data_IF_852688144302
#
_entry.id   IF_852688144302
#
_cell.length_a   1.000
_cell.length_b   1.000
_cell.length_c   1.000
_cell.angle_alpha   90.00
_cell.angle_beta   90.00
_cell.angle_gamma   90.00
#
_symmetry.space_group_name_H-M   'P 1'
#
loop_
_entity.id
_entity.type
_entity.pdbx_description
1 polymer ?
#
# COMPACT_ATOMS: atom_id res chain seq x y z
N UNK A 1 35.16 35.08 -5.90
CA UNK A 1 34.18 34.02 -4.91
C UNK A 1 32.40 34.43 -5.19
N UNK A 2 32.08 35.27 -5.50
CA UNK A 2 30.47 35.62 -5.47
C UNK A 2 30.21 34.73 -7.12
N UNK A 3 30.60 33.92 -7.96
CA UNK A 3 30.11 33.48 -8.66
C UNK A 3 30.00 31.99 -8.57
N UNK A 4 30.26 31.59 -7.75
CA UNK A 4 30.40 29.98 -7.46
C UNK A 4 28.73 30.01 -6.33
N UNK A 5 28.76 30.71 -5.52
CA UNK A 5 27.50 30.78 -4.64
C UNK A 5 26.11 31.11 -5.69
N UNK A 6 25.84 31.93 -6.26
CA UNK A 6 24.64 32.49 -7.02
C UNK A 6 24.07 30.75 -8.15
N UNK A 7 24.96 30.05 -8.46
CA UNK A 7 25.08 28.39 -9.19
C UNK A 7 24.36 27.22 -8.23
N UNK A 8 24.82 27.47 -7.18
CA UNK A 8 24.69 26.53 -5.93
C UNK A 8 23.16 26.72 -5.49
N UNK A 9 22.69 28.02 -4.92
CA UNK A 9 21.23 28.81 -5.14
C UNK A 9 20.05 28.60 -5.86
N UNK A 10 20.87 28.93 -7.12
CA UNK A 10 19.78 28.99 -8.35
C UNK A 10 19.22 26.98 -8.64
N UNK A 11 20.41 26.02 -8.76
CA UNK A 11 20.55 24.62 -8.43
C UNK A 11 19.02 24.13 -7.38
N UNK A 12 19.39 24.70 -6.04
CA UNK A 12 18.59 24.13 -4.89
C UNK A 12 16.97 24.54 -5.50
N UNK A 13 16.76 25.40 -5.81
CA UNK A 13 15.46 26.65 -6.09
C UNK A 13 14.86 25.55 -7.42
N UNK A 14 15.70 24.85 -8.66
CA UNK A 14 15.08 24.40 -9.84
C UNK A 14 15.25 22.91 -8.86
N UNK A 15 15.68 22.70 -8.31
CA UNK A 15 15.74 21.44 -7.70
C UNK A 15 14.14 21.30 -7.11
N UNK A 16 13.48 22.31 -6.21
CA UNK A 16 12.54 22.85 -5.44
C UNK A 16 10.96 22.71 -5.96
N UNK A 17 11.26 23.22 -6.98
CA UNK A 17 10.18 23.64 -8.06
C UNK A 17 10.08 22.36 -8.31
N UNK A 18 11.08 21.26 -8.94
CA UNK A 18 10.49 20.56 -9.83
C UNK A 18 9.88 19.17 -9.05
N UNK A 19 10.45 19.04 -7.76
CA UNK A 19 9.70 18.10 -6.72
C UNK A 19 8.65 18.66 -6.21
N UNK A 20 7.65 19.67 -6.54
CA UNK A 20 7.14 20.85 -6.02
C UNK A 20 5.79 20.41 -7.43
N UNK A 21 6.55 20.13 -8.44
CA UNK A 21 5.49 19.88 -9.60
C UNK A 21 4.93 18.19 -9.71
N UNK A 22 5.68 17.55 -9.37
CA UNK A 22 5.63 16.12 -9.25
C UNK A 22 4.67 16.07 -8.23
N UNK A 23 4.74 16.21 -7.00
CA UNK A 23 3.62 16.15 -6.04
C UNK A 23 2.36 17.03 -5.96
N UNK A 24 2.15 18.45 -6.87
CA UNK A 24 0.95 18.97 -7.33
C UNK A 24 0.07 18.01 -7.93
N UNK A 25 0.53 17.20 -8.97
CA UNK A 25 -0.08 16.21 -9.61
C UNK A 25 -1.33 15.29 -8.67
N UNK A 26 -0.54 14.67 -7.96
CA UNK A 26 -1.50 13.46 -6.99
C UNK A 26 -2.48 14.35 -6.29
N UNK A 27 -2.56 15.56 -6.10
CA UNK A 27 -3.84 16.18 -5.71
C UNK A 27 -4.93 16.68 -6.45
N UNK A 28 -4.49 16.85 -7.56
CA UNK A 28 -5.74 15.74 -8.47
C UNK A 28 -6.84 15.05 -7.92
N UNK A 29 -5.76 14.06 -7.56
CA UNK A 29 -6.89 12.74 -7.57
C UNK A 29 -7.30 12.56 -6.28
N UNK A 30 -7.13 13.98 -5.63
CA UNK A 30 -7.46 13.63 -4.08
C UNK A 30 -8.75 14.12 -4.01
N UNK A 31 -9.69 13.79 -3.20
CA UNK A 31 -11.07 14.73 -2.32
C UNK A 31 -10.53 14.83 -0.66
N UNK A 32 -10.40 15.98 -0.24
CA UNK A 32 -9.85 16.53 0.95
C UNK A 32 -10.24 17.86 1.28
N UNK A 33 -10.42 18.30 2.11
CA UNK A 33 -10.66 19.39 2.91
C UNK A 33 -9.66 20.20 3.26
N UNK A 34 -9.35 21.56 3.16
CA UNK A 34 -7.95 22.46 3.81
C UNK A 34 -7.77 22.28 5.25
N UNK A 35 -8.87 21.76 6.61
CA UNK A 35 -8.47 20.97 7.07
C UNK A 35 -8.19 19.91 7.49
N UNK A 36 -8.08 19.04 6.71
CA UNK A 36 -7.63 17.15 6.34
C UNK A 36 -6.58 17.30 6.28
N UNK A 37 -6.03 18.31 5.00
CA UNK A 37 -4.35 18.49 4.94
C UNK A 37 -3.70 18.62 5.66
N UNK A 38 -3.96 20.53 6.44
CA UNK A 38 -3.89 20.80 7.64
C UNK A 38 -3.36 19.85 8.91
N UNK A 39 -4.40 19.11 9.05
CA UNK A 39 -4.28 18.17 10.09
C UNK A 39 -2.80 16.64 10.20
N UNK A 40 -2.74 16.62 8.73
CA UNK A 40 -1.92 15.51 8.23
C UNK A 40 -0.88 16.36 8.64
N UNK A 41 -0.24 17.74 8.30
CA UNK A 41 0.68 18.14 8.21
C UNK A 41 1.13 18.09 9.99
N UNK A 42 0.34 18.90 10.41
CA UNK A 42 0.32 18.76 12.07
C UNK A 42 0.96 17.39 12.58
N UNK A 43 0.05 16.27 12.60
CA UNK A 43 0.40 15.28 13.13
C UNK A 43 1.67 14.87 12.15
N UNK A 44 1.87 15.00 11.03
CA UNK A 44 3.49 14.66 10.51
C UNK A 44 4.48 15.35 11.15
N UNK A 45 4.42 17.09 11.69
CA UNK A 45 5.15 17.38 12.37
C UNK A 45 5.65 17.03 14.03
N UNK A 46 4.90 16.68 14.43
CA UNK A 46 4.60 15.80 16.38
C UNK A 46 5.90 15.24 16.14
N UNK A 47 6.27 15.25 17.31
CA UNK A 47 7.55 13.94 17.89
C UNK A 47 6.69 12.74 18.19
N UNK A 48 6.51 11.55 17.29
CA UNK A 48 6.28 10.51 17.52
C UNK A 48 7.16 9.83 18.42
N UNK A 49 6.75 8.60 19.18
CA UNK A 49 7.86 7.69 20.00
C UNK A 49 8.27 6.91 18.80
N UNK A 50 9.87 6.66 18.42
CA UNK A 50 10.39 5.73 17.41
C UNK A 50 9.66 4.52 17.97
N UNK A 51 9.05 3.08 16.87
CA UNK A 51 8.76 2.30 17.23
C UNK A 51 7.16 2.15 17.74
N UNK A 52 6.52 3.14 18.30
CA UNK A 52 5.39 3.56 18.95
C UNK A 52 4.64 4.29 18.06
N UNK A 53 4.94 4.53 16.58
CA UNK A 53 4.20 6.38 15.82
C UNK A 53 2.87 5.08 15.86
N UNK A 54 2.54 3.91 15.65
CA UNK A 54 1.24 3.64 14.96
C UNK A 54 -0.19 3.91 16.57
N UNK A 55 0.31 3.48 17.25
CA UNK A 55 -0.37 3.32 18.60
C UNK A 55 -0.30 5.10 19.07
N UNK A 56 0.25 5.95 18.82
CA UNK A 56 0.58 7.52 18.92
C UNK A 56 -0.61 8.29 18.17
N UNK A 57 -0.39 7.90 16.57
CA UNK A 57 -1.08 8.28 15.69
C UNK A 57 -2.95 8.14 15.80
N UNK A 58 -2.89 6.36 16.40
CA UNK A 58 -4.05 6.15 16.81
C UNK A 58 -5.22 6.77 17.70
N UNK A 59 -4.31 7.02 18.72
CA UNK A 59 -4.91 7.96 19.42
C UNK A 59 -5.45 9.30 19.61
N UNK A 60 -4.86 9.82 18.22
CA UNK A 60 -5.05 11.41 18.13
C UNK A 60 -6.27 11.13 17.71
N UNK A 61 -6.93 9.97 16.96
CA UNK A 61 -8.54 9.79 16.56
C UNK A 61 -9.69 9.51 17.79
N UNK A 62 -9.04 9.32 18.75
CA UNK A 62 -10.01 9.11 19.91
C UNK A 62 -10.90 10.26 19.82
N UNK A 63 -12.53 9.80 19.81
CA UNK A 63 -13.41 10.59 19.89
C UNK A 63 -14.17 10.92 18.67
N UNK A 64 -13.22 10.57 17.54
CA UNK A 64 -13.72 11.31 16.42
C UNK A 64 -14.87 10.07 15.46
N UNK A 65 -15.89 10.62 15.24
CA UNK A 65 -17.48 9.77 14.93
C UNK A 65 -17.10 8.69 13.95
N UNK A 66 -18.00 7.30 14.25
CA UNK A 66 -17.56 6.35 13.29
C UNK A 66 -18.90 6.42 12.21
N UNK A 67 -18.75 6.83 11.04
CA UNK A 67 -19.37 6.77 9.64
C UNK A 67 -18.94 5.61 9.00
N UNK A 68 -19.92 5.21 8.33
CA UNK A 68 -19.35 3.95 7.48
C UNK A 68 -19.16 4.24 6.08
N UNK A 69 -19.01 3.62 4.83
CA UNK A 69 -19.52 3.82 3.70
C UNK A 69 -18.71 5.84 3.20
N UNK A 70 -17.49 6.35 3.95
CA UNK A 70 -17.42 7.80 3.43
C UNK A 70 -16.46 7.87 2.00
N UNK A 71 -15.81 6.41 2.16
CA UNK A 71 -15.55 6.47 0.76
C UNK A 71 -16.28 6.09 -0.71
N UNK A 72 -17.60 6.01 -0.40
CA UNK A 72 -18.33 5.71 -1.48
C UNK A 72 -19.19 7.08 -2.09
N UNK A 73 -18.95 8.01 -1.36
CA UNK A 73 -19.20 9.60 -1.52
C UNK A 73 -19.26 10.20 -3.17
N UNK A 74 -18.36 9.79 -3.85
CA UNK A 74 -17.76 10.09 -4.97
C UNK A 74 -18.37 8.95 -6.25
N UNK A 75 -18.74 9.81 -7.26
CA UNK A 75 -19.07 8.59 -8.52
C UNK A 75 -17.81 8.20 -9.17
N UNK A 76 -16.53 8.83 -9.13
CA UNK A 76 -15.22 8.30 -9.50
C UNK A 76 -14.10 8.09 -8.67
N UNK A 77 -13.87 7.22 -8.43
CA UNK A 77 -13.03 6.85 -7.45
C UNK A 77 -11.70 7.72 -7.38
N UNK A 78 -11.38 7.83 -6.40
CA UNK A 78 -10.24 9.39 -6.42
C UNK A 78 -9.80 8.75 -4.49
N UNK A 79 -8.71 9.41 -4.48
CA UNK A 79 -8.25 9.16 -2.93
C UNK A 79 -8.60 10.03 -2.14
N UNK A 80 -10.10 9.67 -1.68
CA UNK A 80 -11.25 10.24 -0.54
C UNK A 80 -10.10 10.42 0.96
N UNK A 81 -9.64 11.82 1.56
CA UNK A 81 -9.07 11.56 2.99
C UNK A 81 -10.11 12.48 3.81
N UNK A 82 -10.56 11.77 4.53
CA UNK A 82 -11.69 12.56 5.60
C UNK A 82 -11.27 12.07 7.25
N UNK A 83 -10.35 13.39 7.86
CA UNK A 83 -10.45 12.79 8.97
C UNK A 83 -11.44 12.96 10.24
N UNK A 84 -12.55 13.54 9.74
CA UNK A 84 -13.32 13.97 10.78
C UNK A 84 -14.41 13.02 11.16
N UNK A 85 -14.40 11.72 9.99
CA UNK A 85 -15.66 10.59 10.33
C UNK A 85 -14.99 9.39 9.63
N UNK A 86 -14.72 8.79 10.65
CA UNK A 86 -14.03 7.32 10.22
C UNK A 86 -14.89 6.09 10.49
N UNK A 87 -14.45 4.52 9.59
CA UNK A 87 -14.34 4.13 9.88
C UNK A 87 -13.36 3.08 10.24
N UNK A 88 -13.54 1.40 10.76
CA UNK A 88 -12.45 0.67 10.74
C UNK A 88 -11.40 0.64 9.93
N UNK A 89 -11.97 0.73 8.57
CA UNK A 89 -11.12 0.35 7.55
C UNK A 89 -9.96 1.65 7.37
N UNK A 90 -10.71 2.65 7.13
CA UNK A 90 -10.27 4.42 7.02
C UNK A 90 -9.77 4.45 8.05
N UNK A 91 -9.79 4.26 9.48
CA UNK A 91 -9.07 4.36 10.59
C UNK A 91 -8.02 3.75 10.59
N UNK A 92 -7.92 2.27 9.89
CA UNK A 92 -6.94 1.71 10.22
C UNK A 92 -5.21 2.05 8.95
N UNK A 93 -6.09 2.40 7.85
CA UNK A 93 -5.87 3.17 6.67
C UNK A 93 -4.82 4.68 7.27
N UNK A 94 -5.44 5.28 7.99
CA UNK A 94 -5.10 6.79 8.09
C UNK A 94 -4.20 6.56 9.49
N UNK A 95 -3.84 5.83 9.80
CA UNK A 95 -3.29 5.35 11.20
C UNK A 95 -1.74 5.54 10.36
N UNK A 96 -1.88 3.72 9.70
CA UNK A 96 -0.44 3.61 9.73
C UNK A 96 -0.07 4.35 8.04
N UNK A 97 -0.81 5.10 7.28
CA UNK A 97 0.13 6.23 6.22
C UNK A 97 0.53 7.17 6.57
N UNK A 98 0.14 7.48 8.21
CA UNK A 98 0.58 8.37 8.94
C UNK A 98 2.19 8.07 9.94
N UNK A 99 2.09 6.97 10.35
CA UNK A 99 2.89 6.24 10.91
C UNK A 99 4.03 5.83 9.72
N UNK A 100 3.70 5.02 8.65
CA UNK A 100 4.77 5.11 7.23
C UNK A 100 5.54 6.01 6.26
N UNK A 101 4.49 6.93 6.71
CA UNK A 101 5.37 8.38 6.02
C UNK A 101 6.08 8.98 7.04
N UNK A 102 5.87 8.68 8.09
CA UNK A 102 6.31 9.26 9.18
C UNK A 102 7.98 8.67 9.40
N UNK A 103 7.89 7.00 9.34
CA UNK A 103 9.12 6.21 9.81
C UNK A 103 10.13 6.67 8.38
N UNK A 104 9.29 6.82 7.05
CA UNK A 104 9.74 7.31 5.88
C UNK A 104 10.66 8.65 5.66
N UNK A 105 10.40 9.72 6.59
CA UNK A 105 10.94 10.77 6.88
C UNK A 105 9.91 12.08 6.11
N UNK A 106 9.11 11.45 5.77
CA UNK A 106 7.93 12.39 4.77
C UNK A 106 7.36 13.17 5.96
N UNK A 107 6.90 14.57 5.30
CA UNK A 107 6.39 15.72 6.41
C UNK A 107 5.45 16.38 5.93
N UNK A 108 5.09 16.34 4.39
CA UNK A 108 3.92 17.25 3.60
C UNK A 108 2.87 16.01 3.04
N UNK A 109 2.03 17.02 3.10
CA UNK A 109 0.53 16.04 2.75
C UNK A 109 0.45 15.21 1.58
N UNK A 110 1.17 15.48 0.46
CA UNK A 110 1.47 14.78 -0.63
C UNK A 110 2.59 13.79 -0.53
N UNK A 111 3.38 13.58 0.61
CA UNK A 111 3.80 12.24 0.84
C UNK A 111 2.89 10.97 1.63
N UNK A 112 2.14 11.44 2.65
CA UNK A 112 1.22 11.30 3.01
C UNK A 112 -0.20 10.63 1.94
N UNK A 113 -0.42 11.18 1.13
CA UNK A 113 -1.28 10.95 -0.05
C UNK A 113 -0.84 9.19 -0.62
N UNK A 114 0.55 9.95 -1.23
CA UNK A 114 1.42 8.77 -2.02
C UNK A 114 1.39 7.39 -0.81
N UNK A 115 1.58 7.67 0.53
CA UNK A 115 1.77 6.35 1.63
C UNK A 115 0.11 5.74 1.28
N UNK A 116 -0.78 6.50 1.49
CA UNK A 116 -2.63 6.24 1.76
C UNK A 116 -2.87 5.75 0.40
N UNK A 117 -2.72 5.69 -0.64
CA UNK A 117 -2.49 4.89 -2.22
C UNK A 117 -2.16 3.90 -1.95
N UNK A 118 -0.81 3.79 -1.22
CA UNK A 118 0.03 2.16 -1.64
C UNK A 118 -0.93 1.31 -0.09
N UNK A 119 -1.54 1.44 0.44
CA UNK A 119 -2.70 0.99 1.31
C UNK A 119 -3.83 0.35 0.45
N UNK A 120 -4.33 1.44 0.01
CA UNK A 120 -5.61 1.49 0.11
C UNK A 120 -5.88 1.01 -1.69
N UNK A 121 -5.33 1.08 -2.98
CA UNK A 121 -5.49 0.56 -3.99
C UNK A 121 -4.45 -0.25 -4.47
N UNK A 122 -4.79 -1.16 -5.22
CA UNK A 122 -4.26 -2.27 -6.02
C UNK A 122 -2.55 -1.26 -7.10
N UNK A 123 -2.15 -1.64 -6.81
CA UNK A 123 -1.02 -1.22 -7.92
C UNK A 123 -0.37 0.15 -7.25
N UNK A 124 -1.07 0.60 -6.56
CA UNK A 124 -0.72 2.11 -5.48
C UNK A 124 -1.52 3.14 -6.16
N UNK A 125 -2.49 3.01 -7.05
CA UNK A 125 -3.24 4.40 -7.37
C UNK A 125 -4.80 3.78 -7.73
N UNK A 126 -5.79 5.13 -7.34
CA UNK A 126 -7.05 5.16 -8.26
C UNK A 126 -7.39 4.50 -9.15
N UNK A 127 -7.50 3.49 -9.98
CA UNK A 127 -7.95 3.34 -11.23
C UNK A 127 -8.95 2.77 -11.08
N UNK A 128 -10.57 3.35 -11.18
CA UNK A 128 -11.49 2.85 -10.85
C UNK A 128 -11.92 2.01 -9.39
N UNK A 129 -13.30 2.02 -9.15
CA UNK A 129 -13.68 1.37 -8.14
C UNK A 129 -13.16 0.02 -7.99
N UNK A 130 -12.80 -0.98 -8.63
CA UNK A 130 -12.12 -2.53 -8.53
C UNK A 130 -10.69 -2.30 -8.02
N UNK A 131 -10.14 -1.05 -8.33
CA UNK A 131 -8.27 -1.15 -8.40
C UNK A 131 -8.31 -0.44 -6.60
N UNK A 132 -9.71 -0.48 -6.05
CA UNK A 132 -9.44 -0.41 -3.95
C UNK A 132 -9.54 -1.82 -3.97
N UNK A 133 -8.88 -2.14 -2.72
CA UNK A 133 -8.90 -3.14 -1.82
C UNK A 133 -9.41 -3.72 -0.61
N UNK A 134 -10.89 -3.82 -1.23
CA UNK A 134 -12.03 -4.02 -0.54
C UNK A 134 -12.59 -4.88 0.24
N UNK A 135 -11.31 -5.89 0.68
CA UNK A 135 -11.27 -7.51 0.98
C UNK A 135 -10.40 -6.81 1.91
N UNK A 136 -10.10 -7.64 3.95
CA UNK A 136 -9.11 -7.06 4.67
C UNK A 136 -7.68 -8.25 3.72
N UNK A 137 -7.92 -9.05 3.45
CA UNK A 137 -7.16 -10.19 2.77
C UNK A 137 -6.11 -9.52 1.51
N UNK A 138 -6.73 -9.06 0.82
CA UNK A 138 -6.52 -8.58 -0.50
C UNK A 138 -5.91 -7.10 0.01
N UNK A 139 -6.26 -6.39 1.17
CA UNK A 139 -5.43 -5.08 1.81
C UNK A 139 -4.54 -5.09 2.12
N UNK A 140 -4.15 -6.44 2.66
CA UNK A 140 -3.18 -7.03 3.86
C UNK A 140 -2.23 -7.53 2.88
N UNK A 141 -2.44 -8.52 1.87
CA UNK A 141 -1.55 -9.27 0.84
C UNK A 141 -0.58 -8.19 -0.08
N UNK A 142 -1.33 -7.25 -0.12
CA UNK A 142 -0.97 -6.15 -0.94
C UNK A 142 0.29 -5.11 -0.28
N UNK A 143 -0.12 -4.89 1.09
CA UNK A 143 0.34 -4.30 1.69
C UNK A 143 1.91 -4.83 2.56
N UNK A 144 2.00 -6.25 2.64
CA UNK A 144 2.66 -7.38 2.70
C UNK A 144 3.70 -7.60 1.33
N UNK A 145 3.28 -7.50 0.33
CA UNK A 145 4.05 -7.42 -0.98
C UNK A 145 4.70 -6.23 -1.27
N UNK A 146 3.82 -5.07 -0.97
CA UNK A 146 4.58 -3.65 -0.76
C UNK A 146 5.66 -3.34 0.36
N UNK A 147 6.19 -4.52 0.81
CA UNK A 147 6.73 -3.92 2.47
C UNK A 147 6.16 -3.00 3.36
N UNK A 148 5.30 -2.80 3.17
CA UNK A 148 4.54 -1.98 4.46
C UNK A 148 4.03 -2.50 5.95
N UNK A 149 4.18 -3.92 5.55
CA UNK A 149 3.31 -4.77 6.51
C UNK A 149 4.13 -5.92 6.23
N UNK A 150 4.31 -6.46 7.82
CA UNK A 150 4.88 -7.91 7.86
C UNK A 150 3.62 -8.73 8.77
N UNK A 151 3.22 -10.16 8.51
CA UNK A 151 2.85 -10.61 9.23
C UNK A 151 3.82 -11.09 10.79
N UNK A 152 2.39 -11.15 11.71
CA UNK A 152 3.38 -11.27 13.10
C UNK A 152 2.57 -12.97 13.43
N UNK A 153 3.49 -13.91 12.90
CA UNK A 153 2.63 -15.51 13.42
C UNK A 153 3.51 -15.98 14.22
N UNK A 154 4.69 -15.74 15.22
CA UNK A 154 5.21 -15.90 16.08
C UNK A 154 5.21 -17.72 16.17
N UNK A 155 6.36 -18.14 15.79
CA UNK A 155 6.89 -19.59 15.67
C UNK A 155 5.79 -20.41 15.97
N UNK A 156 4.21 -20.03 15.25
CA UNK A 156 3.15 -20.70 15.35
C UNK A 156 2.40 -21.50 16.84
N UNK A 157 3.10 -21.09 18.17
CA UNK A 157 2.36 -21.80 18.52
C UNK A 157 1.53 -21.45 19.46
N UNK A 158 1.06 -19.94 18.97
CA UNK A 158 -0.19 -19.56 19.25
C UNK A 158 -0.63 -19.07 17.86
N UNK A 159 -0.62 -19.20 17.22
CA UNK A 159 -0.90 -18.92 15.51
C UNK A 159 -1.42 -20.06 15.46
N UNK A 160 -2.46 -20.82 15.27
CA UNK A 160 -2.37 -22.13 15.59
C UNK A 160 -3.15 -22.38 13.76
N UNK A 161 -3.98 -21.72 13.84
CA UNK A 161 -4.84 -21.84 12.12
C UNK A 161 -4.50 -20.95 11.03
N UNK A 162 -4.43 -21.39 9.72
CA UNK A 162 -4.20 -20.65 8.59
C UNK A 162 -5.42 -19.63 8.32
N UNK A 163 -5.53 -18.96 7.50
CA UNK A 163 -6.47 -18.10 7.00
C UNK A 163 -5.96 -18.50 5.51
N UNK A 164 -7.35 -18.87 5.23
CA UNK A 164 -7.19 -19.55 3.56
C UNK A 164 -8.75 -18.18 3.35
N UNK A 165 -8.77 -17.48 2.80
CA UNK A 165 -9.87 -16.53 2.07
C UNK A 165 -10.50 -17.60 1.24
N UNK A 166 -12.36 -17.43 1.64
CA UNK A 166 -13.28 -17.54 0.57
C UNK A 166 -14.30 -16.63 0.61
N UNK A 167 -14.19 -15.45 0.08
CA UNK A 167 -14.63 -14.30 -0.31
C UNK A 167 -15.41 -14.33 -1.85
N UNK A 168 -16.54 -13.30 -1.21
CA UNK A 168 -17.64 -13.28 -2.42
C UNK A 168 -18.71 -12.65 -1.72
N UNK A 169 -18.70 -11.95 -0.83
CA UNK A 169 -19.62 -10.77 -0.62
C UNK A 169 -20.19 -10.13 -1.50
N UNK A 170 -19.15 -9.58 -1.74
CA UNK A 170 -19.49 -7.72 -2.53
C UNK A 170 -20.19 -8.67 -3.59
N UNK A 171 -19.35 -9.28 -4.47
CA UNK A 171 -20.53 -9.52 -5.72
C UNK A 171 -21.92 -10.16 -5.70
N UNK A 172 -21.83 -11.74 -4.06
CA UNK A 172 -23.46 -12.10 -4.30
C UNK A 172 -24.30 -10.89 -3.53
N UNK A 173 -23.78 -9.48 -2.91
CA UNK A 173 -24.57 -8.44 -2.00
C UNK A 173 -24.28 -7.33 -3.29
N UNK A 174 -23.90 -7.00 -4.48
CA UNK A 174 -23.92 -6.27 -4.96
C UNK A 174 -24.99 -4.87 -4.63
N UNK A 175 -25.72 -5.06 -4.66
CA UNK A 175 -27.19 -4.29 -4.26
C UNK A 175 -27.23 -3.29 -3.23
N UNK A 176 -25.69 -3.94 -1.79
CA UNK A 176 -25.61 -3.29 -0.81
C UNK A 176 -24.43 -2.19 -1.18
N UNK A 177 -23.76 -2.08 -2.33
CA UNK A 177 -23.16 -1.35 -2.57
C UNK A 177 -23.59 -0.38 -3.39
N UNK A 178 -23.38 1.19 -3.42
CA UNK A 178 -23.80 2.37 -4.05
C UNK A 178 -23.27 1.97 -5.92
N UNK A 179 -22.21 1.75 -5.31
CA UNK A 179 -21.27 2.00 -7.05
C UNK A 179 -21.28 0.51 -7.55
N UNK A 180 -21.37 -0.75 -6.76
CA UNK A 180 -21.75 -1.80 -7.50
C UNK A 180 -23.23 -2.20 -8.24
N UNK A 181 -24.47 -1.57 -7.41
CA UNK A 181 -25.84 -1.49 -7.68
C UNK A 181 -26.25 -1.23 -9.28
N UNK A 182 -26.40 -1.69 -10.30
CA UNK A 182 -27.31 -2.14 -11.88
C UNK A 182 -25.64 -1.43 -12.20
N UNK A 183 -24.53 -2.63 -11.97
CA UNK A 183 -23.02 -2.19 -12.81
C UNK A 183 -22.85 -3.97 -12.57
N UNK A 184 -23.68 -4.22 -14.09
CA UNK A 184 -23.06 -5.57 -14.14
C UNK A 184 -21.72 -5.89 -14.65
N UNK A 185 -20.89 -5.33 -15.19
CA UNK A 185 -19.81 -5.14 -15.96
C UNK A 185 -18.50 -4.87 -14.41
N UNK A 186 -18.97 -4.58 -13.77
CA UNK A 186 -18.29 -4.03 -12.48
C UNK A 186 -18.50 -5.12 -11.45
N UNK A 187 -19.52 -5.67 -11.34
CA UNK A 187 -19.73 -7.06 -10.38
C UNK A 187 -19.06 -7.99 -11.07
N UNK A 188 -19.11 -8.18 -12.34
CA UNK A 188 -18.24 -9.43 -13.02
C UNK A 188 -16.34 -9.78 -12.47
N UNK A 189 -15.96 -7.88 -12.94
CA UNK A 189 -14.71 -7.83 -12.39
C UNK A 189 -14.36 -8.23 -10.32
N UNK A 190 -14.99 -7.78 -10.03
CA UNK A 190 -15.33 -8.09 -8.37
C UNK A 190 -15.35 -9.40 -8.19
N UNK A 191 -16.21 -10.28 -8.64
CA UNK A 191 -16.41 -11.84 -9.02
C UNK A 191 -15.14 -12.09 -9.41
N UNK A 192 -14.37 -11.95 -10.48
CA UNK A 192 -13.37 -12.50 -10.87
C UNK A 192 -11.89 -11.84 -9.69
N UNK A 193 -12.02 -10.79 -9.41
CA UNK A 193 -10.95 -10.79 -7.91
C UNK A 193 -11.26 -11.20 -7.19
N UNK A 194 -12.29 -11.72 -6.69
CA UNK A 194 -12.46 -12.61 -5.73
C UNK A 194 -12.30 -14.28 -5.74
N UNK A 195 -12.88 -14.73 -6.86
CA UNK A 195 -12.12 -16.47 -7.52
C UNK A 195 -10.66 -16.28 -7.56
N UNK A 196 -10.41 -15.33 -8.14
CA UNK A 196 -8.36 -15.06 -8.38
C UNK A 196 -7.76 -15.46 -6.53
N UNK A 197 -8.38 -14.86 -5.88
CA UNK A 197 -7.40 -14.74 -4.49
C UNK A 197 -7.94 -15.51 -3.46
N UNK A 198 -8.73 -16.60 -3.80
CA UNK A 198 -9.64 -16.91 -3.29
C UNK A 198 -8.61 -18.54 -3.10
N UNK A 199 -8.51 -19.02 -1.91
CA UNK A 199 -7.83 -20.68 -1.47
C UNK A 199 -6.39 -20.36 -1.61
N UNK A 200 -5.51 -19.11 -1.53
CA UNK A 200 -4.24 -18.13 -1.29
C UNK A 200 -4.13 -18.43 0.47
N UNK A 201 -3.66 -19.33 0.82
CA UNK A 201 -3.21 -19.32 2.10
C UNK A 201 -2.30 -17.73 2.26
N UNK A 202 -2.97 -16.69 3.60
CA UNK A 202 -2.71 -15.53 4.02
C UNK A 202 -1.36 -16.04 5.05
N UNK A 203 -1.84 -16.43 5.83
CA UNK A 203 -0.89 -16.66 7.16
C UNK A 203 -1.44 -17.34 8.25
N UNK A 204 -1.18 -17.42 9.75
CA UNK A 204 -1.76 -17.40 10.54
C UNK A 204 -2.40 -16.88 11.46
N UNK A 205 -3.49 -17.08 12.13
CA UNK A 205 -4.11 -16.30 13.56
C UNK A 205 -4.61 -16.71 15.02
N UNK A 206 -4.48 -16.13 15.67
CA UNK A 206 -4.77 -16.18 16.81
C UNK A 206 -6.64 -16.73 17.16
N UNK A 207 -6.81 -18.48 17.59
CA UNK A 207 -7.95 -18.74 17.90
C UNK A 207 -8.45 -17.47 19.03
N UNK A 208 -9.97 -17.39 18.78
CA UNK A 208 -10.51 -16.43 20.30
C UNK A 208 -10.25 -16.73 21.43
N UNK A 209 -10.50 -18.25 21.33
CA UNK A 209 -10.08 -18.61 23.05
C UNK A 209 -8.65 -18.13 23.40
N UNK A 210 -7.45 -18.09 22.61
CA UNK A 210 -6.11 -17.56 23.49
C UNK A 210 -5.97 -16.13 23.19
N UNK A 211 -6.52 -15.71 22.46
CA UNK A 211 -7.03 -14.27 23.06
C UNK A 211 -7.17 -13.26 23.94
N UNK A 212 -7.54 -13.95 25.17
CA UNK A 212 -7.46 -13.53 26.69
C UNK A 212 -6.12 -14.02 27.46
N UNK A 213 -5.22 -14.55 26.60
CA UNK A 213 -3.51 -15.26 27.18
C UNK A 213 -2.74 -13.80 27.47
N UNK A 214 -2.75 -13.94 28.68
CA UNK A 214 -1.85 -12.00 29.36
C UNK A 214 -0.21 -12.33 28.14
N UNK A 215 0.59 -10.96 28.37
CA UNK A 215 1.47 -10.56 27.37
C UNK A 215 2.71 -11.22 27.35
N UNK A 216 2.86 -12.28 28.11
CA UNK A 216 3.90 -13.21 28.73
C UNK A 216 3.44 -14.38 27.84
N UNK A 217 1.95 -15.01 27.43
CA UNK A 217 1.70 -15.83 26.65
C UNK A 217 1.80 -15.31 25.23
N UNK A 218 1.71 -14.23 24.59
CA UNK A 218 1.54 -13.65 23.19
C UNK A 218 2.47 -12.44 23.44
N UNK A 219 3.76 -12.92 23.33
CA UNK A 219 4.92 -11.80 23.43
C UNK A 219 5.51 -11.59 21.89
N UNK A 220 4.63 -12.21 20.82
CA UNK A 220 4.60 -11.84 19.27
C UNK A 220 4.20 -10.24 19.33
N UNK A 221 2.45 -10.36 19.75
CA UNK A 221 1.91 -9.30 19.75
C UNK A 221 2.25 -7.97 20.48
N UNK A 222 2.25 -6.91 20.20
CA UNK A 222 2.66 -5.29 20.47
C UNK A 222 2.02 -4.45 20.34
N UNK A 223 1.88 -3.32 21.38
CA UNK A 223 1.30 -2.23 21.31
C UNK A 223 1.40 -1.53 19.81
N UNK A 224 0.59 -1.12 18.88
CA UNK A 224 0.34 -0.62 17.73
C UNK A 224 0.58 -1.62 16.53
N UNK A 225 -0.01 -2.91 17.28
CA UNK A 225 0.33 -3.90 16.10
C UNK A 225 -1.50 -4.12 15.53
N UNK A 226 -1.72 -3.87 13.92
CA UNK A 226 -3.30 -4.12 13.20
C UNK A 226 -3.35 -5.65 13.68
N UNK A 227 -4.60 -5.33 14.07
CA UNK A 227 -5.44 -6.79 14.33
C UNK A 227 -6.81 -6.49 13.77
N UNK A 228 -6.70 -7.89 12.06
CA UNK A 228 -7.65 -7.82 12.01
C UNK A 228 -9.01 -9.00 12.34
N UNK A 229 -9.84 -9.04 12.84
CA UNK A 229 -10.81 -9.91 13.62
C UNK A 229 -11.76 -10.77 12.35
N UNK A 230 -10.63 -11.88 12.31
CA UNK A 230 -11.54 -13.47 12.06
C UNK A 230 -12.77 -13.68 11.60
N UNK A 231 -13.50 -13.74 11.15
CA UNK A 231 -14.84 -14.48 11.21
C UNK A 231 -15.63 -15.61 10.26
N UNK A 232 -16.06 -16.12 10.88
CA UNK A 232 -16.59 -17.36 9.84
C UNK A 232 -18.16 -16.87 9.62
N UNK A 233 -18.61 -15.52 8.88
CA UNK A 233 -19.69 -15.25 8.24
C UNK A 233 -19.42 -15.64 6.58
N UNK A 234 -20.02 -16.24 6.06
CA UNK A 234 -19.76 -16.31 4.66
C UNK A 234 -19.51 -15.28 3.90
N UNK A 235 -18.54 -15.62 2.60
CA UNK A 235 -18.02 -14.93 2.14
C UNK A 235 -17.16 -13.44 2.50
N UNK A 236 -16.72 -13.58 3.48
CA UNK A 236 -15.65 -12.50 4.69
C UNK A 236 -14.92 -12.99 5.14
N UNK A 237 -13.82 -12.42 5.14
CA UNK A 237 -12.48 -12.53 5.93
C UNK A 237 -12.54 -12.29 7.21
N UNK A 238 -12.56 -10.70 7.32
CA UNK A 238 -12.47 -10.39 8.42
C UNK A 238 -13.71 -9.40 8.75
N UNK A 239 -14.20 -9.10 9.97
CA UNK A 239 -15.27 -8.47 10.19
C UNK A 239 -15.32 -6.93 10.72
N UNK A 240 -13.64 -7.03 11.50
CA UNK A 240 -13.65 -5.57 11.83
C UNK A 240 -12.03 -5.56 12.14
N UNK A 241 -11.41 -4.32 11.69
CA UNK A 241 -10.34 -4.18 12.39
C UNK A 241 -9.76 -2.95 13.95
N UNK A 242 -8.89 -3.10 14.23
CA UNK A 242 -8.26 -1.88 15.11
C UNK A 242 -6.91 -2.10 15.81
N UNK A 243 -6.20 -1.54 16.36
CA UNK A 243 -5.09 -1.69 16.65
C UNK A 243 -4.97 -2.60 18.45
N UNK A 244 -4.17 -3.07 18.45
CA UNK A 244 -3.45 -3.59 19.96
C UNK A 244 -3.42 -2.93 20.68
N UNK A 245 -3.75 -3.01 21.92
CA UNK A 245 -2.96 -2.21 23.39
C UNK A 245 -3.10 -3.13 24.18
N UNK A 246 -2.03 -3.04 24.84
CA UNK A 246 -1.92 -3.71 26.10
C UNK A 246 -2.38 -2.89 27.85
N UNK A 247 -3.28 -3.71 27.73
CA UNK A 247 -3.91 -2.45 29.47
C UNK A 247 -3.15 -3.07 30.28
N UNK A 248 -2.98 -1.90 31.35
CA UNK A 248 -2.55 -1.88 32.93
C UNK A 248 -2.97 -3.46 33.60
N UNK A 249 -3.80 -4.21 33.03
CA UNK A 249 -4.45 -5.51 33.87
C UNK A 249 -3.63 -6.87 32.83
N UNK A 250 -2.36 -6.35 32.04
CA UNK A 250 -1.53 -7.14 31.38
C UNK A 250 -2.66 -8.33 30.45
N UNK A 251 -3.47 -7.65 29.76
CA UNK A 251 -4.28 -7.58 28.87
C UNK A 251 -4.76 -7.47 27.84
N UNK A 252 -4.75 -8.05 26.45
CA UNK A 252 -4.95 -7.82 24.96
C UNK A 252 -6.30 -6.76 25.14
N UNK A 253 -6.45 -5.22 24.59
CA UNK A 253 -7.77 -4.74 24.22
C UNK A 253 -7.51 -4.00 23.05
N UNK A 254 -8.59 -3.54 22.03
CA UNK A 254 -8.77 -2.99 20.69
C UNK A 254 -8.82 -1.54 21.07
N UNK A 255 -8.21 -0.50 20.15
CA UNK A 255 -8.14 0.61 19.50
C UNK A 255 -8.88 0.86 18.24
N UNK A 256 -10.22 1.05 18.36
CA UNK A 256 -10.82 0.73 17.10
C UNK A 256 -11.90 2.46 16.72
N UNK A 257 -12.31 2.40 15.48
CA UNK A 257 -13.48 3.02 15.15
C UNK A 257 -15.05 1.85 15.47
N UNK A 258 -15.47 2.34 16.98
CA UNK A 258 -16.61 1.60 17.02
C UNK A 258 -17.82 1.59 16.72
N UNK A 259 -18.42 0.84 15.87
CA UNK A 259 -19.99 1.10 14.96
C UNK A 259 -21.02 1.28 16.27
N UNK A 260 -20.77 0.30 17.69
CA UNK A 260 -21.58 0.08 18.73
C UNK A 260 -21.22 1.66 19.56
N UNK A 261 -20.14 2.25 19.95
CA UNK A 261 -19.58 2.97 20.44
C UNK A 261 -19.75 4.39 19.24
N UNK A 262 -20.43 4.45 18.54
CA UNK A 262 -20.45 5.60 17.20
C UNK A 262 -19.05 6.57 17.56
N UNK A 263 -17.81 6.23 17.65
CA UNK A 263 -16.72 6.77 17.58
C UNK A 263 -15.66 6.00 17.83
N UNK A 264 -14.30 6.43 17.21
CA UNK A 264 -13.12 5.75 17.72
C UNK A 264 -12.38 5.86 19.71
N UNK A 265 -12.25 4.72 19.45
CA UNK A 265 -12.30 4.35 21.19
C UNK A 265 -11.65 3.10 21.66
N UNK A 266 -10.64 3.34 22.39
CA UNK A 266 -9.57 2.28 23.22
C UNK A 266 -11.27 1.30 23.76
N UNK A 267 -11.24 0.32 23.45
CA UNK A 267 -12.02 -0.70 24.10
C UNK A 267 -11.86 -0.61 25.68
N UNK A 268 -13.11 -0.40 26.32
CA UNK A 268 -12.72 -0.81 27.94
C UNK A 268 -12.74 -2.36 28.21
N UNK A 269 -13.15 -2.99 27.51
CA UNK A 269 -13.59 -4.65 27.24
C UNK A 269 -12.17 -4.91 27.19
N UNK A 270 -11.10 -6.34 27.46
CA UNK A 270 -10.25 -7.19 27.04
C UNK A 270 -10.36 -7.67 25.75
N UNK A 271 -9.96 -7.75 24.51
CA UNK A 271 -10.23 -8.31 23.12
C UNK A 271 -10.84 -9.71 23.72
N UNK A 272 -10.74 -10.50 24.08
CA UNK A 272 -11.63 -12.01 24.86
C UNK A 272 -13.02 -11.85 25.19
N UNK A 273 -13.39 -10.76 25.58
CA UNK A 273 -14.70 -10.56 25.92
C UNK A 273 -15.28 -9.75 24.91
N UNK A 274 -14.71 -9.08 24.00
CA UNK A 274 -15.08 -8.17 22.95
C UNK A 274 -15.30 -9.14 22.12
N UNK A 275 -14.84 -10.16 21.41
CA UNK A 275 -14.86 -11.36 20.85
C UNK A 275 -15.50 -12.11 21.15
N UNK A 276 -15.89 -12.70 22.52
CA UNK A 276 -17.05 -13.09 22.92
C UNK A 276 -18.32 -12.98 23.00
N UNK A 277 -18.78 -11.06 22.34
CA UNK A 277 -19.92 -11.07 22.64
C UNK A 277 -20.42 -10.94 20.69
N UNK A 278 -19.13 -11.43 20.57
CA UNK A 278 -19.37 -11.47 18.54
C UNK A 278 -19.52 -12.94 17.94
N UNK A 279 -20.36 -13.67 18.43
CA UNK A 279 -20.17 -14.96 17.63
C UNK A 279 -19.70 -15.66 16.39
N UNK A 280 -19.58 -14.90 14.93
CA UNK A 280 -18.97 -14.44 13.90
C UNK A 280 -17.54 -14.61 14.49
N UNK A 281 -16.95 -13.97 15.26
CA UNK A 281 -15.86 -13.69 15.47
C UNK A 281 -14.93 -14.95 16.24
N UNK A 282 -14.05 -15.87 14.94
CA UNK A 282 -13.60 -16.85 15.70
C UNK A 282 -11.98 -16.59 15.89
N UNK A 283 -11.18 -14.86 15.95
CA UNK A 283 -9.86 -15.41 16.29
C UNK A 283 -9.08 -14.25 15.49
N UNK A 284 -8.17 -13.65 15.27
CA UNK A 284 -7.30 -12.38 15.18
C UNK A 284 -6.20 -12.80 14.47
N UNK A 285 -6.22 -12.06 13.24
CA UNK A 285 -4.87 -12.20 12.66
C UNK A 285 -4.03 -10.83 12.66
N UNK A 286 -2.83 -10.95 12.83
CA UNK A 286 -1.94 -9.76 13.16
C UNK A 286 -1.03 -9.35 12.67
N UNK A 287 -0.82 -7.94 12.19
CA UNK A 287 0.10 -7.52 11.22
C UNK A 287 0.72 -6.82 11.89
N UNK A 288 2.31 -5.79 11.61
CA UNK A 288 3.42 -5.17 12.07
C UNK A 288 3.52 -3.88 11.04
N UNK A 289 3.60 -2.96 11.34
CA UNK A 289 3.90 -1.73 10.26
C UNK A 289 5.75 -1.90 10.39
N UNK A 290 6.12 -2.44 8.72
CA UNK A 290 7.92 -2.48 8.84
C UNK A 290 8.46 -1.00 9.15
N UNK A 291 9.33 -1.39 10.05
CA UNK A 291 10.61 -0.61 10.78
C UNK A 291 11.18 0.65 9.22
N UNK A 292 11.26 0.23 7.94
CA UNK A 292 11.52 0.96 6.52
C UNK A 292 10.15 0.50 5.69
N UNK A 293 9.16 1.36 5.96
CA UNK A 293 7.93 1.26 5.04
C UNK A 293 8.02 2.00 3.87
N UNK A 294 7.96 1.77 2.73
CA UNK A 294 8.30 2.69 1.78
C UNK A 294 9.67 2.23 1.12
N UNK A 295 10.81 1.75 1.65
CA UNK A 295 12.33 1.85 1.41
C UNK A 295 12.63 0.12 0.70
N UNK A 296 11.40 -0.61 1.32
CA UNK A 296 11.40 -1.91 0.15
C UNK A 296 10.95 -1.52 -1.49
N UNK A 297 10.04 -0.45 -1.67
CA UNK A 297 9.43 0.07 -2.93
C UNK A 297 10.57 0.22 -3.92
N UNK A 298 11.40 1.85 -3.12
CA UNK A 298 12.73 2.11 -3.66
C UNK A 298 13.95 1.27 -4.19
N UNK A 299 13.90 0.11 -3.08
CA UNK A 299 15.05 -0.62 -3.13
C UNK A 299 14.95 -1.53 -4.02
N UNK A 300 13.76 -1.66 -4.50
CA UNK A 300 13.65 -2.69 -5.62
C UNK A 300 12.99 -2.47 -7.11
N UNK A 301 13.14 -1.12 -6.79
CA UNK A 301 12.15 -0.32 -8.03
C UNK A 301 13.62 -0.17 -9.35
N UNK A 302 13.60 -1.22 -10.14
CA UNK A 302 14.09 -0.33 -11.76
C UNK A 302 13.27 0.81 -12.78
N UNK A 303 14.52 1.38 -12.78
CA UNK A 303 14.20 2.98 -13.42
C UNK A 303 13.95 1.80 -15.06
N UNK A 304 13.18 2.47 -15.92
CA UNK A 304 13.16 2.12 -16.99
C UNK A 304 12.74 2.89 -18.20
N UNK A 305 14.33 3.10 -18.68
CA UNK A 305 14.10 4.62 -19.67
C UNK A 305 13.54 4.11 -21.19
N UNK A 306 12.50 5.13 -21.49
CA UNK A 306 11.70 4.55 -22.66
C UNK A 306 11.29 5.90 -23.32
N UNK A 307 10.75 5.58 -24.48
CA UNK A 307 10.35 6.90 -25.38
C UNK A 307 8.74 6.57 -25.91
N UNK A 308 7.79 7.30 -26.23
CA UNK A 308 6.80 7.12 -26.19
C UNK A 308 6.26 6.50 -27.90
N UNK A 309 7.63 7.37 -28.67
CA UNK A 309 7.45 6.68 -30.22
C UNK A 309 8.36 5.80 -30.41
N UNK A 310 8.62 5.00 -29.75
CA UNK A 310 9.47 4.09 -29.64
C UNK A 310 8.69 2.04 -29.90
N UNK A 311 9.30 1.32 -30.88
CA UNK A 311 8.42 0.75 -31.18
C UNK A 311 8.56 -0.39 -30.24
N UNK A 312 10.39 -0.77 -29.79
CA UNK A 312 10.89 -1.73 -29.05
C UNK A 312 10.33 -1.27 -27.35
N UNK A 313 9.80 -0.26 -27.58
CA UNK A 313 9.26 0.34 -25.80
C UNK A 313 7.72 -0.18 -25.36
N UNK A 314 6.96 -0.63 -26.25
CA UNK A 314 5.58 -1.03 -26.67
C UNK A 314 5.40 -2.25 -25.55
N UNK A 315 6.12 -3.10 -25.87
CA UNK A 315 5.87 -4.24 -24.57
C UNK A 315 6.46 -3.98 -23.22
N UNK A 316 7.50 -3.13 -23.11
CA UNK A 316 7.82 -2.71 -21.91
C UNK A 316 6.98 -2.12 -21.02
N UNK A 317 6.39 -1.11 -21.59
CA UNK A 317 5.23 -0.20 -21.34
C UNK A 317 4.13 -0.64 -20.95
N UNK A 318 3.64 -1.69 -21.50
CA UNK A 318 2.03 -2.66 -20.77
C UNK A 318 2.97 -3.22 -19.50
N UNK A 319 3.90 -4.03 -19.86
CA UNK A 319 4.46 -4.33 -18.55
C UNK A 319 4.53 -3.65 -17.31
N UNK A 320 5.26 -2.68 -18.10
CA UNK A 320 5.39 -1.59 -16.80
C UNK A 320 4.05 -1.06 -16.02
N UNK A 321 2.85 -1.40 -16.60
CA UNK A 321 1.88 -0.77 -16.17
C UNK A 321 1.07 -1.79 -15.32
N UNK A 322 1.44 -2.97 -15.22
CA UNK A 322 1.27 -3.76 -14.26
C UNK A 322 1.64 -3.93 -13.38
N UNK A 323 2.89 -3.73 -13.16
CA UNK A 323 3.87 -4.40 -12.54
C UNK A 323 5.09 -3.19 -11.90
N UNK A 324 4.30 -2.79 -10.86
CA UNK A 324 5.06 -1.89 -9.75
C UNK A 324 6.12 -1.81 -9.32
N UNK A 325 7.17 -2.42 -10.16
CA UNK A 325 8.34 -2.71 -9.35
C UNK A 325 9.46 -1.76 -11.09
N UNK A 326 8.64 -1.48 -11.82
CA UNK A 326 9.14 -0.49 -12.65
C UNK A 326 8.85 0.49 -12.93
N UNK A 327 9.41 1.71 -12.88
CA UNK A 327 9.23 3.26 -13.15
C UNK A 327 9.66 3.65 -13.96
N UNK A 328 8.51 3.84 -14.90
CA UNK A 328 8.71 4.48 -16.54
C UNK A 328 9.16 6.15 -16.72
N UNK A 329 9.98 6.13 -17.15
CA UNK A 329 10.67 7.43 -17.34
C UNK A 329 10.77 7.32 -19.08
N UNK A 330 9.47 8.04 -19.39
CA UNK A 330 9.76 8.47 -20.68
C UNK A 330 10.54 9.96 -21.34
N UNK A 331 11.39 9.36 -22.07
CA UNK A 331 12.30 10.31 -22.49
C UNK A 331 11.70 11.37 -22.79
N UNK A 332 11.16 11.58 -23.86
CA UNK A 332 10.22 12.74 -24.60
C UNK A 332 9.29 13.61 -23.91
N UNK A 333 9.38 13.10 -22.48
CA UNK A 333 7.84 13.87 -21.85
C UNK A 333 8.51 14.87 -21.19
N UNK A 334 9.62 14.59 -20.66
CA UNK A 334 10.57 16.04 -19.87
C UNK A 334 12.46 16.15 -20.39
N UNK A 335 12.84 17.33 -20.51
CA UNK A 335 14.31 17.38 -20.78
C UNK A 335 15.12 16.98 -19.82
N UNK A 336 14.81 16.81 -18.65
CA UNK A 336 15.28 16.32 -17.10
C UNK A 336 15.20 15.06 -17.66
N UNK A 337 14.69 13.84 -18.16
CA UNK A 337 14.53 12.32 -18.31
C UNK A 337 15.61 12.23 -19.03
N UNK A 338 15.51 12.84 -20.28
CA UNK A 338 16.99 12.98 -21.52
C UNK A 338 17.94 12.98 -20.71
N UNK A 339 17.87 13.82 -20.35
CA UNK A 339 19.49 14.24 -19.42
C UNK A 339 20.11 13.58 -18.45
N UNK A 340 19.27 13.02 -17.54
CA UNK A 340 19.36 11.64 -16.74
C UNK A 340 19.37 10.43 -17.79
N UNK A 341 19.21 10.23 -18.89
CA UNK A 341 19.35 9.17 -19.52
C UNK A 341 20.66 9.28 -19.93
N UNK A 342 20.96 10.61 -20.62
CA UNK A 342 22.31 10.95 -21.34
C UNK A 342 23.55 10.69 -20.40
N UNK A 343 23.16 11.12 -19.48
CA UNK A 343 24.26 10.86 -18.18
C UNK A 343 24.60 9.97 -18.50
N UNK A 344 23.69 8.57 -17.57
CA UNK A 344 23.88 7.58 -17.32
C UNK A 344 24.28 6.90 -19.12
N UNK A 345 23.75 6.91 -19.78
CA UNK A 345 24.80 6.17 -21.43
C UNK A 345 26.10 7.16 -21.65
N UNK A 346 26.37 7.87 -21.36
CA UNK A 346 27.54 8.45 -21.61
C UNK A 346 28.45 7.96 -20.73
N UNK A 347 28.39 7.55 -18.98
CA UNK A 347 28.93 7.49 -18.47
C UNK A 347 29.49 5.75 -18.17
N UNK A 348 27.91 4.72 -17.90
CA UNK A 348 28.01 3.41 -17.64
C UNK A 348 28.88 2.62 -18.63
N UNK A 349 29.47 1.61 -18.55
CA UNK A 349 29.89 0.65 -19.48
C UNK A 349 29.35 -0.42 -20.52
N UNK A 350 27.90 -0.50 -19.62
CA UNK A 350 27.67 -1.40 -20.77
C UNK A 350 26.64 -0.61 -22.02
N UNK A 351 26.67 0.78 -22.11
CA UNK A 351 26.50 1.68 -23.11
C UNK A 351 27.65 1.58 -23.95
N UNK A 352 28.79 1.17 -24.19
CA UNK A 352 29.61 0.88 -24.69
C UNK A 352 29.40 0.09 -26.20
N UNK A 353 29.31 -0.78 -26.35
CA UNK A 353 28.58 -1.68 -27.39
C UNK A 353 27.30 -0.75 -27.91
N UNK A 354 26.29 -0.78 -27.35
CA UNK A 354 25.36 0.39 -27.65
C UNK A 354 25.39 1.52 -29.04
N UNK A 355 26.29 2.13 -27.99
CA UNK A 355 26.89 3.45 -28.78
C UNK A 355 27.74 3.27 -30.06
N UNK A 356 28.73 2.18 -30.02
CA UNK A 356 29.61 1.53 -31.04
C UNK A 356 28.29 1.04 -32.47
N UNK A 357 26.91 0.87 -32.12
CA UNK A 357 26.55 0.33 -33.33
C UNK A 357 25.30 1.43 -33.18
N UNK A 358 25.72 2.80 -32.76
CA UNK A 358 24.80 3.99 -33.29
C UNK A 358 23.38 3.74 -32.71
N UNK A 359 23.05 3.21 -31.51
CA UNK A 359 21.99 3.03 -31.07
C UNK A 359 21.65 4.00 -29.64
N UNK A 360 20.54 4.21 -29.36
CA UNK A 360 20.10 5.19 -28.40
C UNK A 360 20.16 4.00 -27.18
N UNK A 361 20.06 3.03 -27.13
CA UNK A 361 19.53 2.23 -26.13
C UNK A 361 18.57 2.41 -25.27
N UNK A 362 17.48 2.32 -26.09
CA UNK A 362 16.28 1.99 -24.81
C UNK A 362 15.41 1.07 -26.01
N UNK A 363 14.71 0.33 -25.15
CA UNK A 363 14.63 0.22 -23.89
C UNK A 363 15.18 -0.15 -22.50
N UNK A 364 15.85 0.61 -21.85
CA UNK A 364 16.31 0.69 -20.62
C UNK A 364 16.60 0.50 -19.44
N UNK A 365 16.75 -0.60 -18.60
CA UNK A 365 16.41 -0.74 -17.44
C UNK A 365 17.78 -0.78 -16.53
N UNK A 366 17.82 -0.06 -15.29
CA UNK A 366 18.66 0.63 -14.43
C UNK A 366 18.19 0.21 -13.43
N UNK A 367 19.14 -1.22 -12.82
CA UNK A 367 18.11 -1.59 -12.04
C UNK A 367 18.83 -0.58 -10.02
N UNK A 368 18.56 -0.71 -9.50
CA UNK A 368 19.36 -0.14 -8.02
C UNK A 368 20.76 -0.60 -7.68
N UNK A 369 21.00 -1.62 -8.04
CA UNK A 369 22.40 -2.28 -7.86
C UNK A 369 23.25 -1.71 -9.13
N UNK A 370 22.72 -0.91 -9.87
CA UNK A 370 23.52 -0.21 -10.87
C UNK A 370 23.82 -0.87 -12.24
N UNK A 371 23.35 -2.26 -12.18
CA UNK A 371 23.60 -3.08 -13.52
C UNK A 371 22.43 -2.33 -14.66
N UNK A 372 22.72 -3.01 -15.57
CA UNK A 372 21.97 -1.97 -16.79
C UNK A 372 21.46 -3.22 -17.84
N UNK A 373 19.85 -3.20 -18.27
CA UNK A 373 19.75 -4.15 -19.10
C UNK A 373 19.08 -3.49 -20.21
N UNK A 374 18.73 -4.36 -21.08
CA UNK A 374 18.27 -3.45 -22.90
C UNK A 374 16.90 -4.06 -23.46
N UNK A 375 16.79 -5.31 -22.64
CA UNK A 375 15.69 -6.29 -23.36
C UNK A 375 15.04 -6.44 -21.78
N UNK A 376 14.13 -7.10 -21.93
CA UNK A 376 12.94 -8.03 -20.94
C UNK A 376 13.64 -9.24 -20.56
N UNK A 377 14.46 -9.95 -21.35
CA UNK A 377 15.56 -11.52 -21.53
C UNK A 377 16.45 -10.88 -20.42
N UNK A 378 17.63 -9.92 -20.74
CA UNK A 378 18.39 -9.50 -20.39
C UNK A 378 18.28 -9.40 -18.75
N UNK A 379 17.17 -8.39 -18.85
CA UNK A 379 16.67 -7.98 -17.48
C UNK A 379 16.14 -9.13 -16.53
N UNK A 380 15.32 -10.21 -16.66
CA UNK A 380 15.39 -11.30 -16.17
C UNK A 380 16.30 -12.43 -15.86
N UNK A 381 17.14 -12.67 -17.10
CA UNK A 381 18.50 -13.43 -16.97
C UNK A 381 19.34 -13.23 -15.39
N UNK A 382 19.37 -11.12 -15.27
CA UNK A 382 20.35 -10.78 -14.58
C UNK A 382 18.91 -10.88 -13.19
N UNK A 383 17.76 -11.18 -13.03
CA UNK A 383 17.59 -11.09 -11.65
C UNK A 383 15.95 -11.87 -11.98
N UNK A 384 16.70 -13.21 -11.68
CA UNK A 384 15.71 -14.80 -11.91
C UNK A 384 14.67 -14.21 -10.91
N UNK A 385 14.87 -13.93 -9.67
CA UNK A 385 13.59 -13.12 -8.63
C UNK A 385 12.47 -12.15 -9.05
N UNK A 386 12.71 -12.07 -10.07
CA UNK A 386 12.00 -10.76 -10.67
C UNK A 386 11.07 -11.53 -12.10
N UNK A 387 10.99 -12.93 -12.27
CA UNK A 387 10.47 -13.02 -13.08
C UNK A 387 9.04 -13.22 -12.44
N UNK A 388 7.76 -12.83 -13.83
CA UNK A 388 5.99 -12.90 -13.09
C UNK A 388 5.83 -14.35 -12.67
N UNK A 389 5.56 -14.85 -11.79
CA UNK A 389 5.29 -16.43 -11.27
C UNK A 389 3.82 -16.01 -11.78
N UNK A 390 3.67 -16.51 -13.75
CA UNK A 390 2.48 -16.98 -13.96
C UNK A 390 3.24 -17.67 -16.20
N UNK A 391 2.48 -18.57 -16.48
CA UNK A 391 2.64 -19.11 -17.69
C UNK A 391 2.82 -18.00 -18.71
N UNK A 392 3.71 -17.41 -18.66
CA UNK A 392 3.88 -16.74 -20.03
C UNK A 392 3.70 -17.43 -21.10
N UNK A 393 2.40 -17.05 -21.99
CA UNK A 393 2.16 -17.26 -23.50
C UNK A 393 2.92 -16.94 -24.37
N UNK A 394 3.83 -18.34 -25.07
CA UNK A 394 5.27 -17.78 -25.57
C UNK A 394 4.59 -17.22 -27.45
N UNK A 395 5.49 -16.03 -26.84
CA UNK A 395 5.85 -14.96 -28.15
C UNK A 395 5.54 -15.43 -30.06
N UNK A 396 5.61 -16.90 -29.93
CA UNK A 396 5.72 -17.79 -31.21
C UNK A 396 4.72 -17.67 -31.78
N UNK A 397 3.20 -17.48 -31.43
CA UNK A 397 2.55 -17.09 -32.66
C UNK A 397 1.50 -18.84 -32.82
N UNK A 398 2.02 -19.75 -31.75
CA UNK A 398 1.15 -21.07 -31.93
C UNK A 398 0.87 -21.39 -30.50
N UNK A 399 -0.65 -21.68 -30.37
CA UNK A 399 -0.92 -22.24 -29.68
C UNK A 399 -2.01 -21.35 -28.54
N UNK A 400 -3.02 -21.14 -28.52
CA UNK A 400 -4.26 -20.61 -27.21
C UNK A 400 -5.28 -21.90 -28.17
#
# INVERSE_FOLDING_TARGET
MFRKTLIFSLFAILASISASAQHRDILKECIYTPADSARVVRLLAEKAPQGGEVLYYARKFLGVPYVAATLERSKQERLIINLKELDCSTLAETVLALAATKRAGGRRFEDYCHTLMQFRYRGGRPDGYVSRLHYFTWWANSAVKNGLLQHVDGQRKRFSKQLVPNVYYMSANADKYPLLKGRPARIDSIARLEKAENGKPLGYYILQENTGLGRNALPEVRDGDLIGIVTNKKGLDCSHLGFAVWGKDGKLHLLNASSIHKKVVEEPKTLRQYLSEHPSSIGIIVYRLTDNPLKTNRKNMTKVYVMSTCPDCAAVKELAKEDSRFELIDLGEHVRNLKAFLRLRDTHPAFEKVKARGSIGIPCFLSEDGSVSFSLEDYFEKHPDAEPSGEACSLDGKGC
#
